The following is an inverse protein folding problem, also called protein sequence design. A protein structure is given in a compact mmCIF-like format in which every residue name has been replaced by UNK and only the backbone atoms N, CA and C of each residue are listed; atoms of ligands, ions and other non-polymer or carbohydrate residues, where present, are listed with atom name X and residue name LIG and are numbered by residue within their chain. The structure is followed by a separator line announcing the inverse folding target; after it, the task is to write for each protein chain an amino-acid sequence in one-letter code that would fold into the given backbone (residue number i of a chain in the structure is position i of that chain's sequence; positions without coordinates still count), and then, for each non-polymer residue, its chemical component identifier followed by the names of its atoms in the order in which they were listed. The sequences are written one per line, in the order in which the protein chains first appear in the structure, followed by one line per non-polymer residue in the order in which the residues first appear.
data_IF_564948743366
#
_entry.id   IF_564948743366
#
_cell.length_a   1.000
_cell.length_b   1.000
_cell.length_c   1.000
_cell.angle_alpha   90.00
_cell.angle_beta   90.00
_cell.angle_gamma   90.00
#
_symmetry.space_group_name_H-M   'P 1'
#
loop_
_entity.id
_entity.type
_entity.pdbx_description
1 polymer ?
#
# COMPACT_ATOMS: atom_id res chain seq x y z
N UNK A 1 -11.09 6.44 -22.89
CA UNK A 1 -9.98 5.94 -21.90
C UNK A 1 -10.98 5.04 -20.88
N UNK A 2 -10.78 3.97 -20.76
CA UNK A 2 -11.93 2.77 -19.54
C UNK A 2 -11.43 3.40 -18.16
N UNK A 3 -12.42 3.58 -17.39
CA UNK A 3 -12.32 3.66 -15.95
C UNK A 3 -12.19 2.51 -15.52
N UNK A 4 -11.19 2.31 -14.21
CA UNK A 4 -11.49 1.42 -13.53
C UNK A 4 -11.30 1.26 -12.39
N UNK A 5 -11.94 0.64 -10.98
CA UNK A 5 -11.80 0.61 -9.16
C UNK A 5 -11.06 -0.22 -9.08
N UNK A 6 -10.20 0.23 -7.95
CA UNK A 6 -9.50 -0.85 -7.35
C UNK A 6 -9.74 -0.27 -5.99
N UNK A 7 -9.76 -1.41 -5.36
CA UNK A 7 -9.35 -1.33 -3.33
C UNK A 7 -8.46 -2.04 -2.93
N UNK A 8 -7.77 -1.25 -1.97
CA UNK A 8 -6.52 -1.90 -1.56
C UNK A 8 -6.90 -1.43 0.47
N UNK A 9 -5.90 -2.19 1.10
CA UNK A 9 -5.92 -2.33 2.18
C UNK A 9 -4.33 -1.91 2.79
N UNK A 10 -4.11 -1.43 4.12
CA UNK A 10 -2.91 -1.18 4.80
C UNK A 10 -2.59 -0.45 5.87
N UNK A 11 -2.32 -0.05 6.13
CA UNK A 11 -1.72 1.18 7.25
C UNK A 11 -0.48 1.44 8.17
N UNK A 12 -0.96 1.99 9.05
CA UNK A 12 -0.03 2.50 10.41
C UNK A 12 0.33 1.59 11.04
N UNK A 13 1.42 0.33 10.94
CA UNK A 13 2.08 -0.26 11.56
C UNK A 13 3.13 0.11 12.53
N UNK A 14 2.80 0.59 14.09
CA UNK A 14 3.55 1.04 15.09
C UNK A 14 3.98 -0.05 16.07
N UNK A 15 5.31 0.23 16.46
CA UNK A 15 5.66 0.04 17.87
C UNK A 15 6.18 0.68 19.08
N UNK A 16 6.80 0.38 19.74
CA UNK A 16 6.81 1.06 21.49
C UNK A 16 5.41 1.41 22.16
N UNK A 17 4.64 0.80 21.67
CA UNK A 17 3.22 1.07 22.60
C UNK A 17 3.38 1.21 24.21
N UNK A 18 3.75 -0.19 24.83
CA UNK A 18 3.70 0.08 26.33
C UNK A 18 4.76 0.83 26.63
N UNK A 19 6.08 0.88 26.10
CA UNK A 19 7.66 1.43 26.24
C UNK A 19 6.71 3.40 26.25
N UNK A 20 5.91 3.58 25.19
CA UNK A 20 5.45 5.07 25.27
C UNK A 20 4.45 5.48 26.68
N UNK A 21 3.44 4.54 26.61
CA UNK A 21 2.50 4.25 27.96
C UNK A 21 3.13 4.27 29.63
N UNK A 22 4.49 3.71 29.25
CA UNK A 22 5.55 3.52 30.66
C UNK A 22 6.23 4.66 31.47
N UNK A 23 6.12 5.80 30.63
CA UNK A 23 6.34 7.50 31.25
C UNK A 23 4.69 7.95 31.93
N UNK A 24 5.02 8.11 32.71
CA UNK A 24 3.71 8.98 33.67
C UNK A 24 4.40 10.75 33.38
N UNK A 25 3.30 11.65 33.55
CA UNK A 25 1.81 11.15 33.43
C UNK A 25 1.42 10.74 32.26
N UNK A 26 1.46 11.08 31.28
CA UNK A 26 1.27 11.07 29.77
C UNK A 26 2.16 10.13 28.73
N UNK A 27 1.47 8.84 27.95
CA UNK A 27 2.63 8.26 26.84
C UNK A 27 2.98 9.42 26.49
N UNK A 28 4.49 8.48 26.21
CA UNK A 28 6.04 9.84 25.90
C UNK A 28 5.68 8.73 24.01
N UNK A 29 4.67 9.56 23.11
CA UNK A 29 4.65 8.85 21.69
C UNK A 29 6.05 9.24 20.91
N UNK A 30 7.20 10.43 21.43
CA UNK A 30 8.41 9.78 20.42
C UNK A 30 8.72 9.04 21.00
N UNK A 31 8.52 8.33 21.72
CA UNK A 31 9.40 6.85 22.01
C UNK A 31 8.55 5.59 20.85
N UNK A 32 7.84 6.19 19.84
CA UNK A 32 6.94 5.41 19.19
C UNK A 32 7.59 5.53 17.64
N UNK A 33 8.22 4.24 16.69
CA UNK A 33 8.59 4.26 15.75
C UNK A 33 7.22 3.54 14.56
N UNK A 34 7.76 3.94 13.57
CA UNK A 34 6.53 3.22 12.10
C UNK A 34 7.10 2.71 11.33
N UNK A 35 6.68 1.76 11.01
CA UNK A 35 7.32 0.84 9.38
C UNK A 35 6.58 1.64 8.06
N UNK A 36 7.64 2.08 7.29
CA UNK A 36 7.31 2.89 5.71
C UNK A 36 8.13 2.21 4.90
N UNK A 37 7.38 2.41 4.00
CA UNK A 37 8.03 1.77 2.59
C UNK A 37 8.52 3.38 1.75
N UNK A 38 9.38 3.41 1.15
CA UNK A 38 10.40 3.49 0.45
C UNK A 38 10.38 3.61 -0.93
N UNK A 39 9.59 4.44 -1.92
CA UNK A 39 9.40 3.94 -3.89
C UNK A 39 10.25 5.06 -4.25
N UNK A 40 11.06 5.18 -5.54
CA UNK A 40 11.81 5.99 -6.51
C UNK A 40 10.79 6.26 -7.08
N UNK A 41 10.41 7.91 -6.90
CA UNK A 41 9.66 8.26 -8.69
C UNK A 41 10.27 8.52 -9.86
N UNK A 42 9.58 8.96 -10.90
CA UNK A 42 10.65 8.77 -11.96
C UNK A 42 11.93 9.54 -12.00
N UNK A 43 11.95 10.52 -11.37
CA UNK A 43 13.04 11.27 -11.20
C UNK A 43 14.02 10.92 -9.87
N UNK A 44 13.82 9.91 -9.65
CA UNK A 44 15.01 8.83 -8.62
C UNK A 44 14.61 9.81 -7.33
N UNK A 45 13.54 10.28 -6.86
CA UNK A 45 13.59 10.99 -5.64
C UNK A 45 12.77 9.98 -4.53
N UNK A 46 12.97 9.63 -3.69
CA UNK A 46 12.45 8.53 -2.28
C UNK A 46 11.39 9.48 -1.89
N UNK A 47 10.01 8.52 -2.14
CA UNK A 47 8.66 8.70 -1.64
C UNK A 47 8.73 7.34 -0.61
N UNK A 48 7.87 8.22 0.23
CA UNK A 48 7.89 7.43 1.54
C UNK A 48 6.07 7.44 1.52
N UNK A 49 6.15 6.33 2.14
CA UNK A 49 4.11 5.87 2.38
C UNK A 49 4.17 4.86 3.80
N UNK A 50 2.74 4.70 3.65
CA UNK A 50 2.38 3.43 4.64
C UNK A 50 2.30 2.18 3.59
N UNK A 51 2.42 1.09 3.97
CA UNK A 51 2.47 -0.41 3.16
C UNK A 51 1.08 -0.70 3.17
N UNK A 52 0.64 -0.43 1.79
CA UNK A 52 -0.67 -1.21 1.38
C UNK A 52 -0.44 -1.78 -0.09
N UNK A 53 -1.50 -2.85 -0.42
CA UNK A 53 -1.92 -3.40 -1.63
C UNK A 53 -3.18 -4.04 -1.96
N UNK A 54 -3.12 -4.84 -2.87
CA UNK A 54 -4.62 -4.86 -2.97
C UNK A 54 -5.36 -5.90 -2.61
N UNK A 55 -6.99 -5.62 -2.52
CA UNK A 55 -7.46 -6.95 -1.92
C UNK A 55 -7.47 -8.21 -2.53
N UNK A 56 -7.29 -9.52 -2.19
CA UNK A 56 -7.55 -10.54 -2.59
C UNK A 56 -8.61 -11.17 -2.87
N UNK A 57 -9.35 -12.20 -3.63
CA UNK A 57 -10.32 -12.60 -3.59
C UNK A 57 -10.53 -13.05 -2.45
N UNK A 58 -11.51 -13.66 -1.21
CA UNK A 58 -11.84 -13.90 0.34
C UNK A 58 -10.61 -13.17 0.96
N UNK A 59 -10.36 -12.45 0.83
CA UNK A 59 -10.09 -11.47 2.16
C UNK A 59 -11.12 -10.47 2.61
N UNK A 60 -10.98 -10.09 4.03
CA UNK A 60 -11.17 -9.29 4.39
C UNK A 60 -10.18 -7.81 4.66
N UNK A 61 -10.61 -6.58 4.65
CA UNK A 61 -9.41 -5.43 4.28
C UNK A 61 -8.90 -5.66 5.39
N UNK A 62 -8.83 -6.09 7.01
CA UNK A 62 -8.14 -6.21 7.82
C UNK A 62 -7.06 -7.33 7.26
N UNK A 63 -7.33 -8.41 7.18
CA UNK A 63 -6.26 -9.44 6.52
C UNK A 63 -5.92 -8.80 5.59
N UNK A 64 -6.32 -8.27 4.66
CA UNK A 64 -5.54 -7.37 3.80
C UNK A 64 -4.68 -6.66 3.85
N UNK A 65 -4.80 -6.10 5.01
CA UNK A 65 -3.80 -4.60 5.66
C UNK A 65 -2.62 -5.43 6.33
N UNK A 66 -2.93 -6.07 7.07
CA UNK A 66 -1.97 -7.45 7.85
C UNK A 66 -1.35 -7.68 6.60
N UNK A 67 -1.51 -8.67 6.20
CA UNK A 67 -0.80 -9.58 5.01
C UNK A 67 -0.06 -8.47 4.30
N UNK A 68 -0.41 -7.61 3.62
CA UNK A 68 0.25 -6.58 3.16
C UNK A 68 1.50 -5.33 4.01
N UNK A 69 1.21 -5.36 5.03
CA UNK A 69 2.34 -4.95 5.90
C UNK A 69 3.31 -5.65 6.61
N UNK A 70 3.54 -6.89 6.24
CA UNK A 70 4.03 -8.10 6.60
C UNK A 70 4.81 -8.62 5.11
N UNK A 71 4.42 -8.22 3.84
CA UNK A 71 5.14 -8.50 2.64
C UNK A 71 5.85 -7.73 2.27
N UNK A 72 5.13 -6.62 2.38
CA UNK A 72 6.01 -5.00 2.32
C UNK A 72 7.15 -4.07 3.24
N UNK A 73 6.77 -4.95 4.32
CA UNK A 73 7.74 -4.57 5.66
C UNK A 73 8.45 -5.88 6.54
N UNK A 74 8.00 -6.93 6.32
CA UNK A 74 8.04 -7.75 7.18
C UNK A 74 7.77 -7.65 8.98
N UNK A 75 7.23 -7.03 8.72
CA UNK A 75 6.40 -6.78 10.15
C UNK A 75 5.42 -7.69 10.26
N UNK A 76 5.06 -8.45 10.95
CA UNK A 76 4.36 -8.90 11.36
C UNK A 76 3.26 -8.23 12.38
N UNK A 77 1.92 -7.87 12.28
CA UNK A 77 0.94 -6.74 13.21
C UNK A 77 -0.23 -7.42 13.67
N UNK A 78 -0.60 -6.77 14.46
CA UNK A 78 -2.20 -6.86 15.00
C UNK A 78 -3.07 -5.83 14.64
N UNK A 79 -4.11 -5.42 14.01
CA UNK A 79 -5.12 -4.58 13.63
C UNK A 79 -5.59 -4.22 15.01
N UNK A 80 -5.62 -3.17 15.44
CA UNK A 80 -6.20 -2.42 16.51
C UNK A 80 -7.35 -2.08 16.32
N UNK A 81 -7.63 -1.18 14.58
CA UNK A 81 -8.66 -0.82 14.55
C UNK A 81 -8.71 -0.26 12.90
N UNK A 82 -9.89 0.46 12.40
CA UNK A 82 -9.52 1.67 11.50
C UNK A 82 -9.38 2.88 11.46
N UNK A 83 -7.80 3.32 11.03
CA UNK A 83 -7.40 4.65 11.36
C UNK A 83 -7.85 5.51 9.95
N UNK A 84 -8.72 5.31 8.55
CA UNK A 84 -9.27 6.56 7.71
C UNK A 84 -9.35 5.32 6.11
N UNK A 85 -9.96 6.14 5.65
CA UNK A 85 -10.11 5.61 3.95
C UNK A 85 -9.05 6.56 3.39
N UNK A 86 -8.58 6.64 2.14
CA UNK A 86 -8.21 7.32 0.96
C UNK A 86 -8.73 6.75 -0.06
N UNK A 87 -8.93 8.02 -1.00
CA UNK A 87 -9.28 8.27 -2.37
C UNK A 87 -8.70 8.86 -3.55
N UNK A 88 -8.06 8.28 -4.56
CA UNK A 88 -7.47 9.23 -4.90
C UNK A 88 -7.43 8.59 -7.11
N UNK A 89 -7.45 9.76 -8.06
CA UNK A 89 -7.37 8.97 -9.62
C UNK A 89 -6.17 9.29 -9.50
N UNK A 90 -5.92 8.48 -10.49
CA UNK A 90 -4.80 8.40 -11.70
C UNK A 90 -4.65 7.60 -12.95
N UNK A 91 -3.66 7.88 -13.70
CA UNK A 91 -3.61 7.45 -15.08
C UNK A 91 -2.63 6.11 -15.37
N UNK A 92 -2.95 4.66 -15.64
CA UNK A 92 -1.64 4.19 -15.86
C UNK A 92 -2.16 3.14 -16.66
N UNK A 93 -1.44 2.86 -17.89
CA UNK A 93 -1.34 1.72 -19.14
C UNK A 93 -2.77 2.29 -19.71
N UNK A 94 -2.56 3.47 -19.85
CA UNK A 94 -4.16 3.83 -21.17
C UNK A 94 -5.52 3.51 -20.19
N UNK A 95 -5.17 3.69 -18.96
CA UNK A 95 -6.70 3.66 -18.05
C UNK A 95 -7.12 4.45 -16.61
N UNK A 96 -8.01 5.43 -16.82
CA UNK A 96 -8.03 6.00 -15.49
C UNK A 96 -8.61 5.15 -14.49
N UNK A 97 -7.34 4.86 -13.46
CA UNK A 97 -7.76 4.84 -11.77
C UNK A 97 -8.50 5.22 -10.98
N UNK A 98 -9.67 4.67 -10.12
CA UNK A 98 -9.86 5.57 -8.79
C UNK A 98 -9.63 4.39 -7.96
N UNK A 99 -8.56 4.65 -7.01
CA UNK A 99 -7.90 3.76 -5.95
C UNK A 99 -8.52 4.52 -4.79
N UNK A 100 -9.40 3.36 -4.43
CA UNK A 100 -9.69 3.61 -2.71
C UNK A 100 -9.02 2.68 -1.85
N UNK A 101 -8.19 2.87 -0.90
CA UNK A 101 -7.50 2.33 0.38
C UNK A 101 -8.10 2.59 2.00
N UNK A 102 -7.81 1.26 2.38
CA UNK A 102 -8.73 1.17 3.77
C UNK A 102 -7.57 1.14 4.41
N UNK A 103 -6.79 2.12 5.56
CA UNK A 103 -6.08 2.19 6.61
C UNK A 103 -6.46 1.86 7.58
N UNK A 104 -5.58 0.95 8.60
CA UNK A 104 -5.87 0.30 9.81
C UNK A 104 -4.80 0.72 10.46
N UNK A 105 -5.13 1.19 11.93
CA UNK A 105 -4.03 0.79 12.98
C UNK A 105 -3.71 -0.29 13.62
N UNK A 106 -2.20 -0.56 13.30
CA UNK A 106 -1.90 -1.66 13.96
C UNK A 106 -0.56 -1.72 14.42
N UNK A 107 -0.43 -2.51 15.23
CA UNK A 107 0.61 -2.79 16.65
C UNK A 107 1.31 -3.84 16.09
N UNK A 108 2.99 -3.66 15.77
CA UNK A 108 3.57 -4.43 15.74
C UNK A 108 3.98 -5.48 16.79
N UNK A 109 3.78 -6.84 16.38
CA UNK A 109 4.04 -8.01 17.10
C UNK A 109 5.64 -8.82 17.37
N UNK A 110 5.79 -9.10 15.95
CA UNK A 110 7.56 -9.44 15.83
C UNK A 110 7.60 -9.33 14.26
N UNK A 111 8.83 -9.65 13.56
CA UNK A 111 9.57 -10.02 12.46
C UNK A 111 10.71 -9.06 12.30
N UNK A 112 11.16 -8.71 10.74
CA UNK A 112 12.11 -8.32 11.02
C UNK A 112 11.85 -7.82 9.18
N UNK A 113 12.84 -6.34 9.59
CA UNK A 113 11.89 -5.49 8.22
C UNK A 113 13.13 -6.24 6.92
N UNK A 114 12.26 -6.83 5.82
CA UNK A 114 12.27 -6.89 4.79
C UNK A 114 12.07 -5.94 3.15
N UNK A 115 12.77 -5.99 2.72
CA UNK A 115 12.49 -5.06 1.20
C UNK A 115 12.73 -6.39 0.04
N UNK A 116 12.16 -6.98 0.18
CA UNK A 116 12.08 -8.52 -0.88
C UNK A 116 11.06 -7.85 -1.83
N UNK A 117 10.34 -7.11 -1.46
CA UNK A 117 9.10 -6.74 -2.77
C UNK A 117 10.15 -5.82 -3.36
N UNK A 118 10.09 -6.16 -4.82
CA UNK A 118 10.46 -5.78 -5.95
C UNK A 118 9.72 -4.14 -6.46
N UNK A 119 8.45 -4.04 -5.58
CA UNK A 119 8.01 -2.59 -5.83
C UNK A 119 8.54 -1.24 -4.55
N UNK A 120 9.27 -2.01 -3.73
CA UNK A 120 9.92 -1.49 -2.73
C UNK A 120 11.33 -1.24 -3.09
N UNK A 121 12.31 0.58 -2.56
CA UNK A 121 13.52 0.60 -2.10
C UNK A 121 13.68 0.34 -1.11
N UNK A 122 13.11 0.75 0.10
CA UNK A 122 13.75 0.89 1.23
C UNK A 122 12.31 0.74 2.03
N UNK A 123 12.81 -0.06 3.32
CA UNK A 123 11.98 -0.55 4.63
C UNK A 123 13.18 0.56 5.73
N UNK A 124 12.03 1.11 6.39
CA UNK A 124 12.51 1.96 7.68
C UNK A 124 12.16 1.91 9.16
N UNK A 125 12.27 1.82 9.68
CA UNK A 125 11.18 2.20 10.94
C UNK A 125 11.60 3.53 11.54
N UNK A 126 10.29 5.01 11.14
CA UNK A 126 10.34 6.09 11.71
C UNK A 126 9.76 6.35 12.83
N UNK A 127 10.48 7.43 13.17
CA UNK A 127 9.77 7.82 14.85
C UNK A 127 9.19 8.51 14.34
N UNK A 128 7.75 8.57 14.97
CA UNK A 128 6.58 8.86 14.62
C UNK A 128 6.33 10.46 14.90
N UNK A 129 7.15 11.13 15.58
CA UNK A 129 7.30 12.69 15.52
C UNK A 129 7.93 13.35 13.93
N UNK A 130 8.97 12.08 12.75
CA UNK A 130 9.00 12.27 11.72
C UNK A 130 8.13 12.47 10.86
N UNK A 131 7.36 11.66 11.30
CA UNK A 131 5.76 10.93 9.95
C UNK A 131 5.49 12.61 8.87
N UNK A 132 5.53 13.13 9.86
CA UNK A 132 4.58 14.97 9.06
C UNK A 132 5.83 15.60 8.04
N UNK A 133 6.70 15.14 8.36
CA UNK A 133 8.08 15.06 7.37
C UNK A 133 8.53 14.22 6.67
N UNK A 134 8.17 13.02 6.78
CA UNK A 134 8.66 12.33 5.94
C UNK A 134 7.53 11.48 5.13
N UNK A 135 6.35 11.63 5.32
CA UNK A 135 5.43 11.09 4.08
C UNK A 135 5.32 11.71 3.07
N UNK A 136 5.07 10.97 2.13
CA UNK A 136 5.05 11.99 0.78
C UNK A 136 3.87 12.60 0.44
N UNK A 137 2.46 11.38 0.95
CA UNK A 137 1.61 12.07 0.88
C UNK A 137 0.25 12.88 1.64
N UNK A 138 -0.42 14.26 1.37
CA UNK A 138 -0.98 14.93 2.38
C UNK A 138 -1.75 13.82 3.08
N UNK A 139 -2.66 13.21 2.64
CA UNK A 139 -3.98 12.15 2.75
C UNK A 139 -3.17 11.52 4.14
N UNK A 140 -2.05 10.67 4.38
CA UNK A 140 -1.78 10.13 4.86
C UNK A 140 -1.07 10.61 6.13
N UNK A 141 -0.46 11.92 5.99
CA UNK A 141 -0.27 12.98 6.86
C UNK A 141 -1.51 13.46 7.88
N UNK A 142 -2.27 13.51 7.33
CA UNK A 142 -3.81 13.65 7.72
C UNK A 142 -4.52 12.50 9.20
N UNK A 143 -3.82 11.19 8.15
CA UNK A 143 -4.05 9.98 9.08
C UNK A 143 -3.37 9.91 10.70
N UNK A 144 -2.31 10.18 10.36
CA UNK A 144 -0.92 10.36 11.16
C UNK A 144 -1.71 11.45 12.51
N UNK A 145 -1.75 12.68 11.70
CA UNK A 145 -2.55 13.31 12.94
C UNK A 145 -3.75 12.91 13.60
N UNK A 146 -4.60 12.07 12.69
CA UNK A 146 -5.28 11.10 13.49
C UNK A 146 -5.46 10.33 14.36
N UNK A 147 -4.05 9.16 13.83
CA UNK A 147 -3.35 8.73 14.94
C UNK A 147 -3.04 8.97 16.46
N UNK A 148 -2.09 10.35 16.07
CA UNK A 148 -1.55 11.11 17.47
C UNK A 148 -2.83 11.48 18.27
N UNK A 149 -3.84 11.76 18.21
CA UNK A 149 -5.11 11.34 19.06
C UNK A 149 -5.70 9.98 19.97
N UNK A 150 -5.32 8.85 19.09
CA UNK A 150 -5.64 8.28 19.18
C UNK A 150 -4.57 7.26 20.19
N UNK A 151 -3.38 7.53 19.95
CA UNK A 151 -2.29 6.21 20.09
C UNK A 151 -2.13 6.83 21.36
N UNK A 152 -2.30 7.73 22.90
CA UNK A 152 -2.64 7.65 23.94
C UNK A 152 -3.15 6.75 24.98
N UNK A 153 -4.73 6.73 24.18
CA UNK A 153 -5.42 5.70 24.86
C UNK A 153 -4.90 3.95 24.77
N UNK A 154 -4.54 3.84 23.21
CA UNK A 154 -4.23 2.94 23.12
C UNK A 154 -2.97 2.16 23.07
N UNK A 155 -2.13 3.23 23.54
CA UNK A 155 -0.66 2.77 24.36
C UNK A 155 -1.00 2.16 25.88
N UNK A 156 -1.60 3.34 26.35
CA UNK A 156 -2.43 2.14 27.61
C UNK A 156 -3.07 1.13 27.88
N UNK A 157 -4.16 0.77 26.48
CA UNK A 157 -4.66 -0.30 27.01
C UNK A 157 -3.30 -1.64 26.44
N UNK A 158 -2.55 -1.07 25.68
CA UNK A 158 -1.37 -2.15 25.29
C UNK A 158 -0.49 -2.70 26.50
N UNK A 159 -0.06 -1.42 27.60
CA UNK A 159 0.57 -1.61 29.03
C UNK A 159 -0.48 -2.36 29.88
N UNK A 160 -1.31 -2.50 29.63
CA UNK A 160 -2.57 -2.61 30.77
C UNK A 160 -2.98 -4.26 30.44
N UNK A 161 -2.53 -4.76 28.95
CA UNK A 161 -2.91 -5.78 28.28
C UNK A 161 -4.47 -5.69 27.91
N UNK A 162 -4.98 -5.24 27.43
CA UNK A 162 -6.37 -4.70 26.92
C UNK A 162 -6.55 -4.54 25.35
N UNK A 163 -5.25 -4.35 24.60
CA UNK A 163 -5.53 -4.47 23.21
C UNK A 163 -5.58 -6.53 22.62
N UNK A 164 -6.39 -6.46 21.93
CA UNK A 164 -5.77 -7.97 20.87
C UNK A 164 -4.70 -8.44 20.91
N UNK A 165 -4.76 -9.96 21.47
CA UNK A 165 -3.76 -10.63 21.33
C UNK A 165 -3.33 -11.12 19.92
N UNK A 166 -1.94 -11.18 19.72
CA UNK A 166 -1.68 -11.38 18.15
C UNK A 166 -2.16 -12.70 17.86
N UNK A 167 -2.86 -13.09 17.16
CA UNK A 167 -3.34 -13.65 16.48
C UNK A 167 -2.16 -14.85 16.23
N UNK A 168 -2.46 -16.56 16.45
CA UNK A 168 -1.19 -17.59 16.69
C UNK A 168 -0.83 -17.73 14.91
N UNK A 169 0.42 -17.65 15.32
CA UNK A 169 1.75 -17.20 14.27
C UNK A 169 1.29 -18.08 12.85
N UNK A 170 0.40 -17.72 11.98
CA UNK A 170 -0.23 -17.91 10.67
C UNK A 170 1.12 -17.74 9.91
N UNK A 171 2.14 -18.73 9.18
CA UNK A 171 3.11 -18.51 8.29
C UNK A 171 1.89 -17.74 6.84
N UNK A 172 2.51 -17.17 6.84
CA UNK A 172 2.17 -16.43 5.41
C UNK A 172 3.27 -16.32 4.89
N UNK A 173 2.78 -17.23 3.65
CA UNK A 173 3.84 -17.11 2.30
C UNK A 173 3.84 -15.34 1.43
N UNK A 174 5.45 -14.90 1.75
CA UNK A 174 5.05 -13.96 0.81
C UNK A 174 5.22 -13.89 -0.31
N UNK A 175 4.82 -14.70 -0.96
CA UNK A 175 5.08 -15.08 -2.44
C UNK A 175 3.93 -15.76 -2.91
N UNK A 176 2.94 -15.64 -2.18
CA UNK A 176 1.24 -16.59 -2.39
C UNK A 176 0.61 -15.80 -3.15
N UNK A 177 0.27 -15.65 -4.64
CA UNK A 177 -0.64 -15.45 -5.32
C UNK A 177 -1.29 -16.68 -5.25
N UNK A 178 -2.81 -15.84 -4.69
CA UNK A 178 -4.37 -17.23 -4.18
C UNK A 178 -4.68 -16.68 -5.84
N UNK A 179 -4.73 -18.08 -6.64
CA UNK A 179 -5.17 -18.19 -7.76
C UNK A 179 -6.93 -17.48 -8.03
N UNK A 180 -6.68 -16.56 -8.97
CA UNK A 180 -8.08 -15.64 -8.96
C UNK A 180 -8.90 -16.06 -9.60
N UNK A 181 -9.98 -15.35 -9.89
CA UNK A 181 -11.41 -15.98 -10.87
C UNK A 181 -10.84 -14.85 -11.98
N UNK A 182 -10.84 -15.62 -13.16
CA UNK A 182 -10.95 -14.05 -14.45
C UNK A 182 -12.20 -13.70 -14.47
N UNK A 183 -12.20 -12.33 -14.59
CA UNK A 183 -12.90 -11.21 -15.46
C UNK A 183 -14.21 -11.65 -15.77
N UNK A 184 -15.69 -11.77 -15.14
CA UNK A 184 -16.30 -12.17 -15.81
C UNK A 184 -16.99 -11.66 -17.26
N UNK A 185 -16.67 -11.91 -18.71
CA UNK A 185 -17.06 -11.39 -19.96
C UNK A 185 -18.34 -11.69 -19.92
N UNK A 186 -19.52 -10.37 -20.03
CA UNK A 186 -20.43 -10.44 -19.87
C UNK A 186 -20.91 -10.61 -21.83
N UNK A 187 -20.97 -11.97 -22.29
CA UNK A 187 -21.41 -12.44 -23.51
C UNK A 187 -23.16 -12.49 -23.57
N UNK A 188 -23.15 -10.88 -24.00
CA UNK A 188 -24.49 -10.83 -24.99
C UNK A 188 -24.90 -12.04 -26.35
N UNK A 189 -25.83 -12.11 -26.52
CA UNK A 189 -25.74 -13.73 -27.90
C UNK A 189 -25.41 -12.68 -29.11
N UNK A 190 -24.88 -13.44 -30.01
CA UNK A 190 -24.74 -13.00 -31.33
C UNK A 190 -23.83 -13.85 -32.40
N UNK A 191 -24.90 -14.45 -33.62
CA UNK A 191 -24.25 -16.12 -33.79
C UNK A 191 -23.13 -15.75 -34.82
N UNK A 192 -22.70 -16.77 -35.55
CA UNK A 192 -21.97 -16.79 -36.87
C UNK A 192 -20.76 -16.59 -37.28
N UNK A 193 -19.88 -17.94 -37.39
CA UNK A 193 -19.12 -18.06 -38.68
C UNK A 193 -17.70 -17.78 -38.61
N UNK A 194 -16.93 -18.55 -39.05
CA UNK A 194 -16.10 -19.12 -40.15
C UNK A 194 -14.40 -18.20 -40.54
N UNK A 195 -14.23 -19.35 -41.00
CA UNK A 195 -12.91 -18.98 -41.45
C UNK A 195 -11.49 -18.41 -41.11
N UNK A 196 -10.56 -19.28 -41.85
CA UNK A 196 -8.55 -19.76 -41.36
C UNK A 196 -8.25 -18.94 -42.07
N UNK A 197 -6.78 -18.67 -41.69
CA UNK A 197 -5.52 -18.86 -42.57
C UNK A 197 -4.95 -17.71 -42.94
N UNK A 198 -3.55 -17.25 -42.39
CA UNK A 198 -2.80 -16.65 -43.21
C UNK A 198 -1.45 -15.64 -41.89
N UNK A 199 -0.41 -16.18 -42.07
CA UNK A 199 0.38 -15.39 -41.47
C UNK A 199 1.23 -14.92 -42.56
N UNK A 200 1.59 -13.29 -42.58
CA UNK A 200 3.18 -12.62 -42.84
C UNK A 200 3.01 -10.96 -42.22
N UNK A 201 3.98 -11.15 -41.65
CA UNK A 201 4.84 -9.84 -40.92
C UNK A 201 5.53 -9.84 -43.07
N UNK A 202 6.33 -8.60 -42.93
CA UNK A 202 6.72 -7.48 -42.02
C UNK A 202 6.39 -5.84 -43.29
N UNK A 203 6.70 -5.03 -42.86
CA UNK A 203 6.88 -3.44 -43.07
C UNK A 203 6.86 -2.56 -42.39
N UNK A 204 8.67 -2.13 -41.87
CA UNK A 204 8.78 -0.87 -41.56
C UNK A 204 8.70 0.32 -42.45
N UNK A 205 8.11 1.24 -42.70
CA UNK A 205 9.28 2.30 -43.30
C UNK A 205 9.11 3.89 -42.74
N UNK A 206 10.10 3.97 -42.37
CA UNK A 206 10.60 5.79 -42.29
C UNK A 206 9.97 6.93 -42.97
N UNK A 207 9.89 7.60 -42.26
CA UNK A 207 9.69 9.27 -43.20
C UNK A 207 10.40 10.37 -42.70
N UNK A 208 11.90 10.68 -42.75
CA UNK A 208 12.29 11.57 -42.42
C UNK A 208 11.67 13.15 -43.50
N UNK A 209 11.78 13.90 -43.02
CA UNK A 209 12.45 15.27 -42.99
C UNK A 209 11.87 16.51 -43.30
N UNK A 210 12.60 17.58 -42.62
CA UNK A 210 12.24 18.88 -42.63
C UNK A 210 12.30 19.84 -44.09
N UNK A 211 11.71 20.89 -43.49
CA UNK A 211 13.08 22.03 -44.26
C UNK A 211 13.23 23.24 -43.21
N UNK A 212 14.46 23.53 -43.47
CA UNK A 212 15.25 25.07 -42.91
C UNK A 212 15.33 25.94 -44.13
N UNK A 213 14.59 27.18 -43.84
CA UNK A 213 14.98 28.41 -44.82
C UNK A 213 15.68 29.50 -43.19
N UNK A 214 16.69 29.68 -44.10
CA UNK A 214 17.91 30.61 -44.35
C UNK A 214 17.10 32.59 -44.26
N UNK A 215 18.13 32.69 -43.29
CA UNK A 215 18.76 34.13 -43.27
C UNK A 215 17.55 35.55 -44.01
N UNK A 216 17.66 36.20 -42.75
CA UNK A 216 17.87 37.52 -42.88
C UNK A 216 18.08 38.51 -41.67
#
# INVERSE_FOLDING_TARGET
MRTVLETSAGGLVVRGLAQAAAVEPEPDLSRLEVALIGRLDRRGRMLWSMPKGHIEPGETIEETARREALEETGADSTVLGPLGIIDYWFVAEGRRIHKTVHHHLMRYDHGELCDEDPEITEVAWVAFDDLPRRLAYPDERRLVEKARTLLPEIARDELAGRNPAPAAAQQVDPSRRADGPAPVRRTGQGSSAGLKNGAAKPGIRHHDDAPEESTS
#
